data_IF_768161468267
#
_entry.id   IF_768161468267
#
_cell.length_a   1.000
_cell.length_b   1.000
_cell.length_c   1.000
_cell.angle_alpha   90.00
_cell.angle_beta   90.00
_cell.angle_gamma   90.00
#
_symmetry.space_group_name_H-M   'P 1'
#
loop_
_entity.id
_entity.type
_entity.pdbx_description
1 polymer ?
#
# COMPACT_ATOMS: atom_id res chain seq x y z
N UNK A 1 -11.24 12.55 -16.09
CA UNK A 1 -11.08 12.61 -14.81
C UNK A 1 -11.96 13.16 -13.76
N UNK A 2 -12.40 12.55 -12.58
CA UNK A 2 -13.09 13.88 -11.58
C UNK A 2 -12.18 14.82 -11.30
N UNK A 3 -12.83 16.09 -11.62
CA UNK A 3 -11.79 17.57 -11.48
C UNK A 3 -11.73 17.71 -9.83
N UNK A 4 -10.61 17.38 -9.30
CA UNK A 4 -9.99 17.59 -7.78
C UNK A 4 -10.13 19.09 -7.73
N UNK A 5 -10.60 19.65 -6.47
CA UNK A 5 -10.68 20.95 -6.07
C UNK A 5 -8.51 21.31 -5.64
N UNK A 6 -7.63 22.28 -6.17
CA UNK A 6 -6.89 22.59 -6.12
C UNK A 6 -6.49 22.57 -4.68
N UNK A 7 -5.36 22.41 -3.94
CA UNK A 7 -5.28 22.12 -2.77
C UNK A 7 -5.13 23.96 -2.43
N UNK A 8 -5.11 24.55 -2.76
CA UNK A 8 -4.81 26.02 -2.14
C UNK A 8 -6.19 26.52 -1.64
N UNK A 9 -7.86 25.93 -2.85
CA UNK A 9 -8.63 26.33 -2.41
C UNK A 9 -9.40 25.72 -1.20
N UNK A 10 -8.44 24.17 -1.14
CA UNK A 10 -9.34 23.53 0.07
C UNK A 10 -8.47 24.02 1.57
N UNK A 11 -7.48 24.60 1.04
CA UNK A 11 -6.71 25.27 2.67
C UNK A 11 -7.34 26.39 3.12
N UNK A 12 -7.88 27.57 1.95
CA UNK A 12 -8.34 28.41 2.08
C UNK A 12 -9.88 27.79 2.79
N UNK A 13 -10.73 27.25 2.19
CA UNK A 13 -12.09 26.31 2.99
C UNK A 13 -12.22 26.26 4.58
N UNK A 14 -10.26 25.22 4.58
CA UNK A 14 -10.33 24.61 6.29
C UNK A 14 -10.20 26.52 7.17
N UNK A 15 -9.48 27.35 6.55
CA UNK A 15 -9.04 28.41 6.90
C UNK A 15 -10.23 29.24 7.53
N UNK A 16 -11.23 29.27 6.86
CA UNK A 16 -12.58 29.81 7.45
C UNK A 16 -13.19 29.35 8.22
N UNK A 17 -12.96 27.73 7.94
CA UNK A 17 -13.89 26.77 9.13
C UNK A 17 -13.23 26.82 10.36
N UNK A 18 -11.91 27.21 10.31
CA UNK A 18 -10.86 27.27 11.50
C UNK A 18 -11.18 28.60 12.17
N UNK A 19 -11.38 29.55 11.58
CA UNK A 19 -12.13 31.37 11.84
C UNK A 19 -13.31 30.72 12.41
N UNK A 20 -13.59 30.08 12.91
CA UNK A 20 -15.27 29.67 13.51
C UNK A 20 -16.69 29.73 12.45
N UNK A 21 -16.11 30.03 11.62
CA UNK A 21 -17.30 29.61 10.48
C UNK A 21 -17.97 28.15 10.43
N UNK A 22 -19.39 28.20 10.46
CA UNK A 22 -20.52 26.92 10.35
C UNK A 22 -20.08 26.31 8.99
N UNK A 23 -19.66 24.76 9.27
CA UNK A 23 -19.57 24.43 8.06
C UNK A 23 -20.72 24.48 7.05
N UNK A 24 -22.01 24.25 6.77
CA UNK A 24 -23.03 24.45 6.48
C UNK A 24 -22.98 25.65 5.77
N UNK A 25 -22.83 26.54 6.50
CA UNK A 25 -22.71 28.35 5.97
C UNK A 25 -21.48 27.84 4.76
N UNK A 26 -20.41 27.91 4.97
CA UNK A 26 -19.05 27.96 4.21
C UNK A 26 -19.88 26.79 2.84
N UNK A 27 -19.94 25.78 2.78
CA UNK A 27 -20.58 25.07 2.17
C UNK A 27 -21.58 25.80 1.11
N UNK A 28 -22.74 26.02 1.71
CA UNK A 28 -23.75 27.13 0.38
C UNK A 28 -22.90 27.96 0.14
N UNK A 29 -22.47 28.96 0.87
CA UNK A 29 -21.52 30.22 0.15
C UNK A 29 -20.45 29.30 -0.98
N UNK A 30 -20.14 28.37 -1.48
CA UNK A 30 -19.10 27.81 -1.97
C UNK A 30 -19.80 27.29 -3.13
N UNK A 31 -21.07 26.97 -2.91
CA UNK A 31 -21.33 26.19 -3.77
C UNK A 31 -21.13 24.20 -3.56
N UNK A 32 -20.75 23.74 -2.39
CA UNK A 32 -20.00 22.53 -2.25
C UNK A 32 -20.64 21.63 -1.30
N UNK A 33 -20.83 20.18 -1.18
CA UNK A 33 -21.75 19.63 -0.38
C UNK A 33 -20.62 19.60 1.14
N UNK A 34 -21.45 19.90 2.43
CA UNK A 34 -20.47 20.09 3.47
C UNK A 34 -19.51 18.64 3.87
N UNK A 35 -20.20 17.43 3.29
CA UNK A 35 -19.35 16.00 3.70
C UNK A 35 -17.95 15.97 3.21
N UNK A 36 -17.68 17.09 2.11
CA UNK A 36 -16.65 17.62 1.37
C UNK A 36 -15.39 18.14 2.13
N UNK A 37 -16.05 19.23 2.84
CA UNK A 37 -15.38 19.93 4.12
C UNK A 37 -14.94 19.34 5.27
N UNK A 38 -16.32 18.48 5.21
CA UNK A 38 -15.53 17.28 6.61
C UNK A 38 -14.33 16.29 6.02
N UNK A 39 -14.46 15.43 4.86
CA UNK A 39 -13.54 14.68 4.65
C UNK A 39 -11.97 15.27 4.37
N UNK A 40 -12.34 16.67 3.60
CA UNK A 40 -11.09 17.70 3.72
C UNK A 40 -10.37 17.74 5.88
N UNK A 41 -11.38 18.61 6.35
CA UNK A 41 -10.76 18.70 7.75
C UNK A 41 -10.21 17.12 8.15
N UNK A 42 -10.23 15.88 8.39
CA UNK A 42 -10.18 14.86 8.38
C UNK A 42 -8.72 14.34 7.66
N UNK A 43 -8.61 14.96 6.69
CA UNK A 43 -7.31 14.56 5.88
C UNK A 43 -6.29 15.70 5.71
N UNK A 44 -6.07 16.98 6.27
CA UNK A 44 -5.37 17.81 6.32
C UNK A 44 -4.20 17.53 7.56
N UNK A 45 -4.53 17.30 8.55
CA UNK A 45 -4.08 16.53 9.32
C UNK A 45 -2.83 15.62 9.27
N UNK A 46 -2.98 14.59 8.78
CA UNK A 46 -2.46 13.58 7.82
C UNK A 46 -1.92 13.79 6.88
N UNK A 47 -1.86 14.82 6.11
CA UNK A 47 -1.58 15.29 4.59
C UNK A 47 -0.32 15.99 4.83
N UNK A 48 -0.41 17.07 6.84
CA UNK A 48 0.64 17.83 7.11
C UNK A 48 1.49 17.03 8.14
N UNK A 49 1.06 15.41 8.27
CA UNK A 49 2.14 14.60 8.91
C UNK A 49 1.71 15.07 10.41
N UNK A 50 1.13 15.47 11.01
CA UNK A 50 0.65 15.75 12.41
C UNK A 50 -0.08 14.78 12.79
N UNK A 51 -0.48 13.61 12.05
CA UNK A 51 -1.44 12.94 12.43
C UNK A 51 -0.99 11.28 11.57
N UNK A 52 -0.35 9.70 11.80
CA UNK A 52 -0.30 8.78 11.10
C UNK A 52 -1.10 8.75 9.94
N UNK A 53 -1.31 8.46 9.04
CA UNK A 53 -2.00 8.04 7.90
C UNK A 53 -1.40 8.37 6.49
N UNK A 54 -1.96 7.71 5.50
CA UNK A 54 -1.80 7.57 3.93
C UNK A 54 -2.35 9.22 3.54
N UNK A 55 -1.58 9.92 3.06
CA UNK A 55 -1.22 10.81 2.45
C UNK A 55 -2.09 11.14 0.82
N UNK A 56 -2.97 12.33 0.61
CA UNK A 56 -3.65 12.10 -0.35
C UNK A 56 -2.93 11.92 -1.51
N UNK A 57 -1.33 11.86 -1.48
CA UNK A 57 -0.70 11.51 -2.62
C UNK A 57 -0.24 10.44 -2.42
N UNK A 58 0.22 9.97 -1.67
CA UNK A 58 0.29 8.47 -1.64
C UNK A 58 -1.04 7.51 -2.11
N UNK A 59 -2.04 8.43 -1.61
CA UNK A 59 -3.70 7.46 -1.89
C UNK A 59 -3.52 7.53 -3.65
N UNK A 60 -2.88 8.70 -4.57
CA UNK A 60 -3.25 9.05 -5.56
C UNK A 60 -2.44 7.65 -6.29
N UNK A 61 -1.27 7.98 -5.37
CA UNK A 61 0.12 6.84 -6.18
C UNK A 61 -0.48 5.35 -6.21
N UNK A 62 -0.91 5.06 -4.86
CA UNK A 62 -1.62 3.86 -4.98
C UNK A 62 -2.52 3.40 -5.71
N UNK A 63 -3.43 4.11 -6.40
CA UNK A 63 -4.69 4.29 -7.48
C UNK A 63 -3.87 3.74 -8.48
N UNK A 64 -3.33 4.59 -8.95
CA UNK A 64 -2.40 4.53 -10.43
C UNK A 64 -1.71 3.40 -10.10
N UNK A 65 -1.08 3.01 -9.25
CA UNK A 65 -0.26 1.25 -9.15
C UNK A 65 -1.59 0.57 -9.47
N UNK A 66 -2.35 -0.03 -8.98
CA UNK A 66 -3.23 -0.64 -8.88
C UNK A 66 -4.61 -0.31 -9.99
N UNK A 67 -4.23 0.72 -10.70
CA UNK A 67 -4.92 0.76 -12.00
C UNK A 67 -3.61 0.16 -13.00
N UNK A 68 -2.49 0.35 -13.40
CA UNK A 68 -1.15 -0.41 -13.78
C UNK A 68 -1.33 -1.74 -13.40
N UNK A 69 -1.78 -2.28 -12.94
CA UNK A 69 -1.23 -3.85 -12.38
C UNK A 69 -2.28 -4.42 -12.96
N UNK A 70 -3.72 -3.93 -12.70
CA UNK A 70 -4.90 -4.49 -13.60
C UNK A 70 -5.07 -4.48 -14.40
N UNK A 71 -4.34 -3.40 -15.83
CA UNK A 71 -4.24 -3.65 -16.72
C UNK A 71 -2.98 -4.67 -17.62
N UNK A 72 -1.78 -4.49 -16.35
CA UNK A 72 -0.52 -5.34 -16.94
C UNK A 72 -1.45 -7.17 -16.94
N UNK A 73 -2.00 -7.25 -16.00
CA UNK A 73 -2.94 -8.00 -15.79
C UNK A 73 -3.97 -8.90 -16.66
N UNK A 74 -4.51 -8.11 -17.43
CA UNK A 74 -4.92 -8.08 -18.31
C UNK A 74 -4.44 -8.37 -19.63
N UNK A 75 -3.65 -7.91 -20.08
CA UNK A 75 -2.26 -7.78 -21.19
C UNK A 75 -1.87 -9.29 -21.17
N UNK A 76 -1.37 -9.72 -19.67
CA UNK A 76 -0.40 -11.00 -19.52
C UNK A 76 -1.81 -12.17 -20.09
N UNK A 77 -3.18 -11.96 -19.18
CA UNK A 77 -4.41 -12.89 -19.63
C UNK A 77 -4.35 -13.16 -21.22
N UNK A 78 -4.37 -11.71 -21.96
CA UNK A 78 -4.76 -12.14 -23.45
C UNK A 78 -3.63 -12.83 -24.27
N UNK A 79 -2.29 -12.21 -23.45
CA UNK A 79 -0.76 -13.23 -23.84
C UNK A 79 -1.13 -14.61 -23.32
N UNK A 80 -1.25 -15.08 -22.79
CA UNK A 80 -1.47 -16.22 -22.22
C UNK A 80 -2.65 -17.36 -23.15
N UNK A 81 -3.26 -16.70 -23.26
CA UNK A 81 -5.07 -17.18 -24.17
C UNK A 81 -4.25 -17.16 -25.25
N UNK A 82 -3.31 -16.19 -25.76
CA UNK A 82 -2.79 -16.24 -27.36
C UNK A 82 -1.68 -17.56 -27.62
N UNK A 83 -1.05 -17.63 -26.55
CA UNK A 83 -0.03 -18.86 -26.44
C UNK A 83 -0.40 -20.08 -26.17
N UNK A 84 -1.96 -20.36 -25.55
CA UNK A 84 -2.40 -21.44 -25.57
C UNK A 84 -2.78 -21.81 -27.29
N UNK A 85 -3.91 -21.18 -27.79
CA UNK A 85 -4.46 -21.21 -29.10
C UNK A 85 -3.25 -21.83 -29.87
N UNK A 86 -2.00 -21.05 -29.91
CA UNK A 86 -1.12 -20.75 -31.14
C UNK A 86 -0.35 -22.88 -30.63
N UNK A 87 -0.67 -23.20 -29.40
CA UNK A 87 0.07 -24.58 -28.96
C UNK A 87 -0.88 -25.57 -29.27
N UNK A 88 -2.42 -25.03 -29.36
CA UNK A 88 -3.34 -26.33 -29.83
C UNK A 88 -3.68 -26.63 -31.74
N UNK A 89 -2.88 -25.38 -31.72
CA UNK A 89 -2.83 -25.17 -33.64
C UNK A 89 -1.65 -26.03 -34.01
N UNK A 90 -0.36 -25.81 -33.36
CA UNK A 90 0.76 -26.60 -34.22
C UNK A 90 1.10 -27.67 -34.07
N UNK A 91 1.00 -28.78 -35.07
CA UNK A 91 1.50 -29.92 -34.82
C UNK A 91 2.95 -30.17 -33.97
N UNK A 92 2.95 -31.19 -33.77
CA UNK A 92 3.83 -31.25 -32.40
C UNK A 92 5.13 -31.82 -33.18
N UNK A 93 6.08 -30.60 -32.74
CA UNK A 93 7.46 -30.51 -33.87
C UNK A 93 8.01 -31.65 -33.47
N UNK A 94 8.27 -32.69 -34.22
CA UNK A 94 9.11 -33.74 -34.29
C UNK A 94 10.74 -33.80 -33.79
N UNK A 95 11.04 -33.20 -32.51
CA UNK A 95 11.98 -32.89 -32.07
C UNK A 95 13.13 -34.61 -32.56
N UNK A 96 13.87 -34.22 -33.66
CA UNK A 96 15.27 -35.01 -33.83
C UNK A 96 15.94 -34.29 -33.00
N UNK A 97 16.36 -35.83 -32.01
CA UNK A 97 17.51 -35.60 -30.75
C UNK A 97 18.49 -34.92 -31.24
N UNK A 98 18.69 -34.12 -30.37
CA UNK A 98 20.19 -33.26 -29.87
C UNK A 98 20.00 -33.33 -28.16
N UNK A 99 21.21 -34.42 -27.72
CA UNK A 99 21.52 -34.44 -26.71
C UNK A 99 21.68 -33.11 -25.90
N UNK A 100 21.02 -32.97 -24.84
CA UNK A 100 21.04 -31.81 -23.67
C UNK A 100 19.86 -31.88 -22.33
N UNK A 101 19.54 -33.22 -21.84
CA UNK A 101 18.82 -32.90 -20.44
C UNK A 101 20.29 -32.75 -19.20
N UNK A 102 20.51 -31.62 -19.17
CA UNK A 102 21.24 -30.56 -17.77
C UNK A 102 20.19 -30.77 -17.21
N UNK A 103 20.01 -31.19 -16.14
CA UNK A 103 19.20 -31.41 -14.81
C UNK A 103 18.89 -29.99 -14.63
N UNK A 104 17.36 -30.17 -14.60
CA UNK A 104 16.54 -29.17 -13.22
C UNK A 104 16.42 -29.54 -12.36
N UNK A 105 17.60 -29.49 -11.65
CA UNK A 105 17.42 -29.80 -10.21
C UNK A 105 16.71 -29.13 -8.87
N UNK A 106 15.22 -29.83 -8.83
CA UNK A 106 14.65 -29.78 -8.14
C UNK A 106 14.89 -29.17 -6.88
N UNK A 107 14.24 -28.11 -6.24
CA UNK A 107 14.62 -27.86 -4.89
C UNK A 107 12.99 -28.78 -4.37
N UNK A 108 14.15 -29.66 -3.71
CA UNK A 108 13.32 -30.59 -2.87
C UNK A 108 13.05 -29.86 -1.32
N UNK A 109 11.71 -29.19 -1.14
CA UNK A 109 11.64 -28.77 0.50
C UNK A 109 11.78 -29.78 1.84
N UNK A 110 12.00 -31.24 1.42
CA UNK A 110 13.06 -31.65 2.37
C UNK A 110 14.09 -31.06 3.16
N UNK A 111 15.06 -30.82 1.94
CA UNK A 111 15.91 -30.55 2.68
C UNK A 111 17.14 -29.32 3.10
N UNK A 112 16.17 -28.78 3.86
CA UNK A 112 16.24 -27.66 4.66
C UNK A 112 17.23 -28.18 5.69
N UNK A 113 18.53 -27.26 6.18
CA UNK A 113 18.55 -27.82 7.47
C UNK A 113 18.01 -27.37 8.45
N UNK A 114 17.96 -28.53 9.35
CA UNK A 114 17.08 -28.44 10.94
C UNK A 114 18.20 -26.61 11.10
N UNK A 115 17.31 -25.78 12.19
CA UNK A 115 18.55 -24.77 12.67
C UNK A 115 18.44 -25.39 13.69
N UNK A 116 20.37 -25.36 13.98
CA UNK A 116 20.74 -25.59 15.19
C UNK A 116 19.91 -24.93 16.38
N UNK A 117 19.45 -25.47 17.31
CA UNK A 117 18.77 -24.72 18.32
C UNK A 117 20.35 -24.49 19.32
N UNK A 118 20.44 -22.91 18.97
CA UNK A 118 21.21 -22.04 19.36
C UNK A 118 21.07 -21.79 21.11
N UNK A 119 22.00 -22.47 21.45
CA UNK A 119 21.83 -22.78 23.34
C UNK A 119 20.78 -21.33 23.76
N UNK A 120 20.55 -21.47 24.86
CA UNK A 120 19.43 -20.52 25.25
C UNK A 120 20.58 -20.04 26.70
N UNK A 121 21.57 -18.83 26.28
CA UNK A 121 22.05 -17.62 27.06
C UNK A 121 21.00 -17.40 28.05
N UNK A 122 20.94 -17.81 29.30
CA UNK A 122 20.30 -17.00 29.99
C UNK A 122 21.06 -15.89 30.40
N UNK A 123 20.27 -14.90 29.92
CA UNK A 123 20.50 -13.60 30.83
C UNK A 123 20.26 -13.50 31.93
N UNK A 124 20.89 -13.30 32.82
CA UNK A 124 20.15 -12.85 34.57
C UNK A 124 20.05 -11.48 34.27
N UNK A 125 18.49 -11.56 34.84
CA UNK A 125 17.77 -10.54 35.30
C UNK A 125 18.25 -9.57 36.36
N UNK A 126 18.79 -8.19 36.06
CA UNK A 126 19.02 -7.46 37.23
C UNK A 126 18.81 -5.91 36.62
N UNK A 127 17.29 -5.29 35.94
CA UNK A 127 17.42 -4.13 36.24
C UNK A 127 16.00 -4.33 36.38
N UNK A 128 16.20 -4.20 37.68
CA UNK A 128 14.41 -3.15 38.55
C UNK A 128 14.39 -2.12 38.07
N UNK A 129 12.86 -2.08 37.62
CA UNK A 129 12.37 -0.58 37.62
C UNK A 129 12.28 -0.25 38.79
N UNK A 130 12.67 1.08 39.04
CA UNK A 130 12.45 1.92 40.25
C UNK A 130 11.91 2.81 39.60
N UNK A 131 10.70 3.01 39.34
CA UNK A 131 9.83 4.40 39.31
C UNK A 131 8.77 3.93 40.39
N UNK A 132 9.16 4.41 41.79
CA UNK A 132 8.00 5.07 42.70
C UNK A 132 8.61 6.48 43.69
N UNK A 133 7.83 7.42 43.18
CA UNK A 133 6.72 8.48 43.86
C UNK A 133 7.43 8.47 45.11
N UNK A 134 8.03 9.41 45.34
CA UNK A 134 7.70 10.31 46.53
C UNK A 134 8.64 11.72 46.40
N UNK A 135 8.05 13.30 46.72
CA UNK A 135 6.99 13.40 47.57
C UNK A 135 8.26 14.34 48.71
N UNK A 136 7.99 15.74 48.90
CA UNK A 136 8.38 16.56 49.92
C UNK A 136 9.82 17.36 50.55
N UNK A 137 9.60 17.99 49.91
CA UNK A 137 10.36 19.49 51.42
C UNK A 137 9.76 20.46 50.45
#
# INVERSE_FOLDING_TARGET
MPKRYPPEFRRKVLDLVASGRRVAQVAADLDISDQTIYAWRRQEPIDSGQLPGTTSTDNAELVAARRRIAELEAEVAVHRRAAELLKEGSPPKAVRGGHGDRLRRAVDPARLPRARSGGMRRCPSTCDVDTRSAGRA
#
